data_IF_209923255891
#
_entry.id   IF_209923255891
#
_cell.length_a   1.000
_cell.length_b   1.000
_cell.length_c   1.000
_cell.angle_alpha   90.00
_cell.angle_beta   90.00
_cell.angle_gamma   90.00
#
_symmetry.space_group_name_H-M   'P 1'
#
loop_
_entity.id
_entity.type
_entity.pdbx_description
1 polymer ?
#
# COMPACT_ATOMS: atom_id res chain seq x y z
N UNK A 1 -3.33 3.27 -19.97
CA UNK A 1 -2.45 3.77 -18.99
C UNK A 1 -2.45 3.07 -17.80
N UNK A 2 -0.50 2.31 -17.94
CA UNK A 2 -0.19 1.58 -16.95
C UNK A 2 -0.70 2.29 -15.74
N UNK A 3 -0.92 1.23 -14.42
CA UNK A 3 -0.80 1.88 -12.96
C UNK A 3 0.48 2.22 -12.67
N UNK A 4 0.45 2.88 -11.52
CA UNK A 4 1.91 3.65 -11.47
C UNK A 4 2.30 2.48 -10.49
N UNK A 5 3.84 2.40 -10.31
CA UNK A 5 4.53 1.05 -9.55
C UNK A 5 4.44 1.52 -7.96
N UNK A 6 4.14 0.50 -7.27
CA UNK A 6 4.11 1.02 -5.81
C UNK A 6 5.08 0.77 -4.96
N UNK A 7 5.46 1.30 -3.92
CA UNK A 7 6.03 1.44 -3.16
C UNK A 7 6.91 0.68 -2.40
N UNK A 8 6.67 -0.19 -2.27
CA UNK A 8 6.89 -1.85 -1.67
C UNK A 8 6.48 -2.59 -2.85
N UNK A 9 7.36 -4.09 -3.33
CA UNK A 9 7.26 -5.17 -3.83
C UNK A 9 7.18 -6.29 -3.26
N UNK A 10 7.86 -6.35 -2.07
CA UNK A 10 8.44 -7.28 -0.84
C UNK A 10 7.91 -6.64 0.63
N UNK A 11 7.77 -8.34 1.27
CA UNK A 11 7.53 -7.68 2.58
C UNK A 11 8.31 -7.85 3.46
N UNK A 12 10.20 -8.06 2.72
CA UNK A 12 11.29 -7.14 3.30
C UNK A 12 11.53 -6.34 3.47
N UNK A 13 11.28 -5.39 2.41
CA UNK A 13 11.35 -3.87 1.79
C UNK A 13 9.89 -3.10 3.01
N UNK A 14 8.84 -3.88 3.50
CA UNK A 14 8.58 -3.09 4.06
C UNK A 14 8.85 -3.09 5.76
N UNK A 15 8.91 -4.40 5.87
CA UNK A 15 9.99 -4.51 7.97
C UNK A 15 11.43 -3.17 7.39
N UNK A 16 11.88 -3.28 6.65
CA UNK A 16 13.21 -2.73 6.59
C UNK A 16 12.65 -0.81 6.47
N UNK A 17 11.73 -0.22 5.47
CA UNK A 17 11.31 0.71 5.67
C UNK A 17 10.67 1.14 7.13
N UNK A 18 9.80 0.43 7.86
CA UNK A 18 9.64 0.32 8.96
C UNK A 18 10.08 0.81 10.48
N UNK A 19 11.36 -0.06 10.04
CA UNK A 19 12.40 -0.03 10.99
C UNK A 19 12.84 1.17 10.91
N UNK A 20 13.01 1.40 10.03
CA UNK A 20 13.94 2.69 9.24
C UNK A 20 13.16 4.14 9.91
N UNK A 21 11.91 4.15 10.26
CA UNK A 21 10.71 5.34 10.31
C UNK A 21 10.95 4.90 11.80
N UNK A 22 11.48 4.00 12.67
CA UNK A 22 10.84 3.37 14.11
C UNK A 22 9.78 2.84 14.26
N UNK A 23 8.98 2.61 14.08
CA UNK A 23 7.73 2.11 13.67
C UNK A 23 8.08 0.42 14.08
N UNK A 24 6.66 -0.17 15.47
CA UNK A 24 6.86 -1.31 15.30
C UNK A 24 5.10 -1.66 14.15
N UNK A 25 4.96 -3.35 14.57
CA UNK A 25 3.82 -3.55 13.25
C UNK A 25 3.14 -2.83 13.72
N UNK A 26 2.23 -2.50 14.98
CA UNK A 26 0.93 -2.50 15.33
C UNK A 26 1.06 -0.65 14.71
N UNK A 27 2.08 -0.33 14.93
CA UNK A 27 1.96 1.72 14.23
C UNK A 27 1.91 1.52 12.70
N UNK A 28 2.97 0.86 11.71
CA UNK A 28 2.66 0.96 10.52
C UNK A 28 1.98 0.31 10.29
N UNK A 29 1.69 -1.23 10.70
CA UNK A 29 0.03 -1.60 9.67
C UNK A 29 -0.82 -1.13 9.88
N UNK A 30 -1.32 -0.01 11.75
CA UNK A 30 -2.47 0.18 11.97
C UNK A 30 -3.16 1.36 11.09
N UNK A 31 -2.02 2.21 11.01
CA UNK A 31 -1.97 3.29 10.04
C UNK A 31 -3.46 2.63 8.68
N UNK A 32 -3.11 1.87 7.60
CA UNK A 32 -4.14 1.28 6.92
C UNK A 32 -5.15 0.34 7.55
N UNK A 33 -5.36 0.36 8.72
CA UNK A 33 -6.39 -0.74 9.62
C UNK A 33 -6.41 -1.86 9.58
N UNK A 34 -4.87 -2.28 9.51
CA UNK A 34 -4.59 -3.92 9.63
C UNK A 34 -4.24 -3.84 11.16
N UNK A 35 -4.38 -4.67 11.83
CA UNK A 35 -4.00 -5.28 12.87
C UNK A 35 -2.88 -5.83 13.09
N UNK A 36 -2.02 -5.96 14.37
CA UNK A 36 -0.97 -6.33 14.50
C UNK A 36 -0.45 -7.41 14.04
N UNK A 37 -1.30 -8.71 14.55
CA UNK A 37 -1.87 -9.82 14.36
C UNK A 37 -1.65 -9.94 12.60
N UNK A 38 -2.46 -9.10 11.90
CA UNK A 38 -2.35 -9.20 10.59
C UNK A 38 -1.42 -8.80 9.92
N UNK A 39 -0.69 -7.50 10.29
CA UNK A 39 0.79 -7.23 9.63
C UNK A 39 1.85 -8.14 9.95
N UNK A 40 1.75 -8.74 10.97
CA UNK A 40 2.62 -9.44 11.88
C UNK A 40 2.82 -11.23 10.05
N UNK A 41 1.65 -11.56 9.80
CA UNK A 41 1.34 -12.58 9.27
C UNK A 41 1.96 -12.00 7.92
N UNK A 42 1.16 -10.93 7.08
CA UNK A 42 1.80 -10.36 6.05
C UNK A 42 3.18 -10.23 5.65
N UNK A 43 4.41 -9.99 7.02
CA UNK A 43 5.57 -9.80 6.83
C UNK A 43 6.19 -11.08 7.04
N UNK A 44 5.48 -11.79 7.40
CA UNK A 44 6.01 -13.51 7.32
C UNK A 44 5.61 -14.45 6.25
N UNK A 45 4.62 -13.88 5.64
CA UNK A 45 4.00 -15.21 4.45
C UNK A 45 4.03 -14.64 3.40
N UNK A 46 4.34 -13.23 3.54
CA UNK A 46 4.80 -12.44 2.47
C UNK A 46 3.81 -12.44 1.15
N UNK A 47 2.54 -12.36 1.67
CA UNK A 47 1.28 -12.82 0.72
C UNK A 47 0.09 -11.53 0.64
N UNK A 48 0.24 -10.33 0.57
CA UNK A 48 -0.21 -9.23 0.30
C UNK A 48 -1.21 -9.17 -0.24
N UNK A 49 -2.36 -8.92 -0.16
CA UNK A 49 -3.65 -8.35 -0.80
C UNK A 49 -3.24 -7.54 -1.71
N UNK A 50 -4.05 -7.24 -2.66
CA UNK A 50 -3.57 -5.89 -3.60
C UNK A 50 -4.12 -4.52 -3.15
N UNK A 51 -5.34 -4.99 -2.57
CA UNK A 51 -5.52 -3.07 -1.93
C UNK A 51 -5.27 -3.06 -0.26
N UNK A 52 -4.46 -3.75 0.19
CA UNK A 52 -3.90 -3.50 1.03
C UNK A 52 -2.39 -2.82 1.01
N UNK A 53 -1.79 -3.59 -0.01
CA UNK A 53 -0.78 -2.62 -1.36
C UNK A 53 -1.02 -1.21 -1.52
N UNK A 54 -2.45 -1.24 -2.06
CA UNK A 54 -2.28 0.00 -2.48
C UNK A 54 -2.99 1.29 -1.38
N UNK A 55 -3.31 1.04 -0.46
CA UNK A 55 -2.88 1.42 0.96
C UNK A 55 -2.21 1.92 1.41
N UNK A 56 -1.22 0.75 1.79
CA UNK A 56 0.49 0.97 1.74
C UNK A 56 1.16 2.48 1.30
N UNK A 57 0.65 2.00 -0.35
CA UNK A 57 1.27 3.20 -1.33
C UNK A 57 0.95 4.63 -0.92
N UNK A 58 -0.65 4.82 -0.56
CA UNK A 58 -0.88 5.86 -0.62
C UNK A 58 -0.95 6.63 1.14
N UNK A 59 -0.30 5.77 2.07
CA UNK A 59 -0.35 5.94 3.53
C UNK A 59 1.58 6.54 3.41
N UNK A 60 2.62 5.95 2.60
CA UNK A 60 3.60 5.94 2.65
C UNK A 60 4.81 6.49 1.68
N UNK A 61 3.93 6.51 0.71
CA UNK A 61 4.82 6.90 -0.78
C UNK A 61 4.97 8.49 -0.30
N UNK A 62 6.07 8.99 -1.50
CA UNK A 62 5.78 10.41 -1.57
C UNK A 62 4.47 11.04 -1.95
N UNK A 63 4.55 12.29 -1.15
CA UNK A 63 3.34 13.23 -1.88
C UNK A 63 3.17 12.94 -3.14
N UNK A 64 3.81 13.20 -4.05
CA UNK A 64 3.78 13.07 -5.50
C UNK A 64 3.52 11.66 -5.98
N UNK A 65 3.82 10.59 -5.63
CA UNK A 65 3.39 9.29 -5.74
C UNK A 65 2.31 8.51 -5.27
N UNK A 66 2.04 8.85 -4.10
CA UNK A 66 0.71 8.88 -3.42
C UNK A 66 -0.59 9.69 -4.29
N UNK A 67 -0.32 11.10 -4.59
CA UNK A 67 -1.28 11.38 -5.30
C UNK A 67 -1.38 10.94 -6.79
N UNK A 68 -0.34 10.53 -7.11
CA UNK A 68 -0.33 9.84 -8.54
C UNK A 68 -1.52 8.33 -8.48
N UNK A 69 -0.86 7.95 -7.57
CA UNK A 69 -1.87 6.60 -7.13
C UNK A 69 -3.27 6.99 -6.93
N UNK A 70 -3.23 8.10 -6.28
CA UNK A 70 -5.05 8.55 -6.16
C UNK A 70 -5.75 8.95 -7.30
N UNK A 71 -5.05 9.56 -8.21
CA UNK A 71 -5.49 10.46 -9.56
C UNK A 71 -5.76 8.86 -10.23
N UNK A 72 -4.83 8.06 -10.65
CA UNK A 72 -5.27 6.44 -11.18
C UNK A 72 -6.22 6.17 -10.74
N UNK A 73 -6.80 5.61 -9.10
CA UNK A 73 -7.97 4.92 -9.19
C UNK A 73 -9.05 5.97 -9.60
N UNK A 74 -9.07 6.90 -9.41
CA UNK A 74 -10.12 8.21 -9.63
C UNK A 74 -10.22 8.31 -10.97
N UNK A 75 -9.75 7.43 -12.16
CA UNK A 75 -9.89 8.01 -13.37
C UNK A 75 -10.92 7.63 -14.10
N UNK A 76 -11.89 6.47 -13.25
CA UNK A 76 -13.13 5.69 -13.17
C UNK A 76 -14.46 6.62 -13.60
N UNK A 77 -14.12 8.07 -13.12
CA UNK A 77 -14.96 9.37 -13.82
C UNK A 77 -15.59 9.24 -15.21
N UNK A 78 -13.64 9.52 -15.86
CA UNK A 78 -13.62 9.90 -17.43
C UNK A 78 -13.63 8.91 -18.55
N UNK A 79 -13.30 7.62 -17.20
CA UNK A 79 -13.25 6.27 -18.40
C UNK A 79 -14.44 5.51 -18.40
N UNK A 80 -14.84 4.65 -19.79
CA UNK A 80 -16.07 4.05 -20.02
C UNK A 80 -15.76 2.94 -18.92
N UNK A 81 -16.92 2.67 -17.89
CA UNK A 81 -17.37 1.85 -17.24
C UNK A 81 -17.26 0.28 -17.56
N UNK A 82 -16.24 -0.63 -18.12
CA UNK A 82 -16.24 -1.88 -18.07
C UNK A 82 -17.46 -2.67 -17.56
N UNK A 83 -18.19 -3.87 -18.54
CA UNK A 83 -19.70 -4.30 -18.11
C UNK A 83 -20.53 -3.75 -17.36
N UNK A 84 -20.57 -2.57 -17.70
CA UNK A 84 -22.10 -1.68 -16.89
C UNK A 84 -23.52 -1.87 -17.95
#
# INVERSE_FOLDING_TARGET
MAAPKLIFSSAEEIKAFRQKHGMNQSQFWGRVGVTQSGGSRYESERNIPVPVQLLLHIAYATDDRSHRLVDHLRKWKTEPTPGA
#
